data_IF_128820875512
#
_entry.id   IF_128820875512
#
_cell.length_a   1.000
_cell.length_b   1.000
_cell.length_c   1.000
_cell.angle_alpha   90.00
_cell.angle_beta   90.00
_cell.angle_gamma   90.00
#
_symmetry.space_group_name_H-M   'P 1'
#
loop_
_entity.id
_entity.type
_entity.pdbx_description
1 polymer ?
#
# COMPACT_ATOMS: atom_id res chain seq x y z
N UNK A 1 6.48 -63.36 -32.01
CA UNK A 1 6.55 -62.14 -32.07
C UNK A 1 5.97 -61.98 -31.27
N UNK A 2 5.80 -60.72 -30.93
CA UNK A 2 5.46 -59.61 -29.85
C UNK A 2 4.37 -59.01 -29.96
N UNK A 3 3.27 -59.31 -29.12
CA UNK A 3 2.21 -58.42 -28.46
C UNK A 3 1.74 -58.58 -27.27
N UNK A 4 1.88 -58.14 -26.04
CA UNK A 4 1.36 -56.45 -25.16
C UNK A 4 -0.48 -56.91 -24.97
N UNK A 5 -0.44 -56.95 -23.72
CA UNK A 5 -1.08 -56.48 -22.96
C UNK A 5 -2.78 -55.99 -23.31
N UNK A 6 -3.68 -56.45 -21.93
CA UNK A 6 -4.17 -55.13 -21.09
C UNK A 6 -5.03 -55.80 -19.94
N UNK A 7 -4.24 -54.98 -18.82
CA UNK A 7 -4.63 -55.40 -17.47
C UNK A 7 -4.23 -53.57 -16.72
N UNK A 8 -5.57 -52.69 -16.95
CA UNK A 8 -5.53 -51.26 -16.32
C UNK A 8 -7.20 -51.21 -16.60
N UNK A 9 -7.66 -50.48 -15.48
CA UNK A 9 -7.69 -50.16 -14.79
C UNK A 9 -8.96 -50.14 -13.23
N UNK A 10 -8.21 -50.25 -11.68
CA UNK A 10 -9.08 -49.98 -11.25
C UNK A 10 -8.69 -48.71 -10.22
N UNK A 11 -9.08 -47.74 -10.74
CA UNK A 11 -8.89 -46.33 -9.83
C UNK A 11 -9.21 -46.94 -8.48
N UNK A 12 -8.00 -46.36 -7.62
CA UNK A 12 -8.53 -46.41 -6.35
C UNK A 12 -8.56 -44.59 -5.75
N UNK A 13 -9.86 -43.99 -5.98
CA UNK A 13 -10.27 -42.92 -5.05
C UNK A 13 -9.62 -42.83 -3.78
N UNK A 14 -8.74 -42.73 -3.54
CA UNK A 14 -8.48 -42.81 -1.66
C UNK A 14 -8.46 -40.91 -1.99
N UNK A 15 -9.52 -40.60 -1.54
CA UNK A 15 -9.58 -38.98 -0.80
C UNK A 15 -8.33 -38.83 0.12
N UNK A 16 -7.91 -37.77 0.04
CA UNK A 16 -6.92 -37.52 0.92
C UNK A 16 -7.60 -36.78 2.10
N UNK A 17 -7.37 -38.18 3.04
CA UNK A 17 -7.57 -36.86 4.39
C UNK A 17 -6.88 -36.15 4.60
N UNK A 18 -7.38 -34.92 5.05
CA UNK A 18 -6.30 -33.71 5.67
C UNK A 18 -6.51 -34.14 6.90
N UNK A 19 -5.11 -34.59 7.54
CA UNK A 19 -5.05 -34.62 8.89
C UNK A 19 -5.34 -33.35 9.42
N UNK A 20 -5.67 -33.38 10.91
CA UNK A 20 -5.81 -32.40 11.52
C UNK A 20 -4.25 -31.60 12.07
N UNK A 21 -2.98 -32.65 12.04
CA UNK A 21 -2.17 -32.34 12.69
C UNK A 21 -0.93 -32.44 11.34
N UNK A 22 -1.85 -31.04 10.14
CA UNK A 22 -0.55 -30.90 8.94
C UNK A 22 0.36 -29.93 9.93
N UNK A 23 1.67 -30.34 10.24
CA UNK A 23 2.78 -28.83 10.33
C UNK A 23 2.39 -28.37 9.14
N UNK A 24 2.44 -26.60 9.61
CA UNK A 24 2.73 -25.59 8.71
C UNK A 24 4.31 -25.51 8.67
N UNK A 25 4.73 -25.39 7.05
CA UNK A 25 5.86 -25.58 7.01
C UNK A 25 6.72 -23.83 7.26
N UNK A 26 7.63 -24.11 7.67
CA UNK A 26 8.67 -22.54 7.79
C UNK A 26 8.85 -22.54 7.13
N UNK A 27 8.68 -20.76 6.30
CA UNK A 27 9.80 -20.44 5.29
C UNK A 27 10.57 -19.31 5.29
N UNK A 28 11.77 -19.13 5.13
CA UNK A 28 12.81 -18.25 5.48
C UNK A 28 12.57 -17.36 4.30
N UNK A 29 12.42 -16.71 5.46
CA UNK A 29 13.11 -14.41 4.54
C UNK A 29 13.66 -14.07 4.64
N UNK A 30 14.92 -13.57 3.87
CA UNK A 30 15.98 -12.63 4.05
C UNK A 30 15.26 -10.86 3.08
N UNK A 31 15.46 -10.36 3.98
CA UNK A 31 15.23 -8.99 3.40
C UNK A 31 16.11 -8.26 4.00
N UNK A 32 16.60 -7.25 2.61
CA UNK A 32 17.11 -6.44 2.52
C UNK A 32 18.34 -6.71 2.29
N UNK A 33 19.36 -5.87 2.09
CA UNK A 33 20.74 -5.94 1.84
C UNK A 33 21.78 -6.74 2.54
N UNK A 34 21.21 -6.77 4.40
CA UNK A 34 21.89 -7.03 5.00
C UNK A 34 21.19 -8.72 5.02
N UNK A 35 20.06 -9.26 4.25
CA UNK A 35 19.45 -10.46 4.11
C UNK A 35 19.12 -10.82 5.99
N UNK A 36 18.28 -9.46 6.45
CA UNK A 36 17.93 -10.23 7.64
C UNK A 36 17.14 -11.73 7.50
N UNK A 37 17.54 -12.50 8.82
CA UNK A 37 16.63 -13.69 8.42
C UNK A 37 15.16 -13.20 9.07
N UNK A 38 14.13 -13.49 8.42
CA UNK A 38 12.78 -14.08 9.10
C UNK A 38 12.20 -15.41 8.81
N UNK A 39 11.32 -15.77 9.70
CA UNK A 39 11.00 -17.53 9.74
C UNK A 39 9.25 -17.13 9.62
N UNK A 40 8.57 -17.59 8.51
CA UNK A 40 6.92 -17.09 8.75
C UNK A 40 6.47 -18.07 8.11
N UNK A 41 5.43 -18.61 8.98
CA UNK A 41 4.35 -19.61 8.50
C UNK A 41 4.09 -19.78 6.93
N UNK A 42 4.71 -20.94 6.02
CA UNK A 42 3.20 -20.87 5.05
C UNK A 42 1.91 -20.44 4.30
N UNK A 43 1.47 -21.15 5.52
CA UNK A 43 0.17 -20.75 5.49
C UNK A 43 -0.59 -19.49 5.62
N UNK A 44 0.36 -18.50 6.35
CA UNK A 44 0.19 -17.14 6.86
C UNK A 44 0.79 -16.36 5.62
N UNK A 45 2.05 -16.61 5.06
CA UNK A 45 2.43 -16.36 3.63
C UNK A 45 2.07 -15.90 2.50
N UNK A 46 1.78 -17.56 2.18
CA UNK A 46 0.85 -17.19 1.32
C UNK A 46 -0.92 -16.64 1.15
N UNK A 47 -1.23 -16.37 2.34
CA UNK A 47 -2.38 -15.57 2.25
C UNK A 47 -1.59 -14.14 1.20
N UNK A 48 -0.86 -14.14 1.04
CA UNK A 48 -0.25 -12.67 0.17
C UNK A 48 -0.07 -13.50 -1.42
N UNK A 49 -0.94 -13.17 -2.36
CA UNK A 49 -0.64 -13.47 -3.82
C UNK A 49 0.54 -14.21 -4.43
N UNK A 50 1.27 -12.96 -3.82
CA UNK A 50 2.68 -13.04 -4.59
C UNK A 50 3.82 -14.27 -3.99
N UNK A 51 3.73 -14.68 -2.76
CA UNK A 51 4.16 -15.57 -2.04
C UNK A 51 3.92 -16.87 -2.20
N UNK A 52 2.34 -16.89 -2.72
CA UNK A 52 2.00 -18.02 -2.87
C UNK A 52 2.16 -18.40 -4.29
N UNK A 53 2.23 -17.69 -5.11
CA UNK A 53 2.71 -18.05 -6.63
C UNK A 53 4.42 -18.35 -6.73
N UNK A 54 4.93 -17.15 -5.51
CA UNK A 54 6.79 -17.65 -5.44
C UNK A 54 6.74 -19.14 -4.85
N UNK A 55 5.72 -19.68 -3.50
CA UNK A 55 6.35 -20.88 -3.20
C UNK A 55 5.27 -22.06 -3.94
N UNK A 56 4.53 -21.99 -4.78
CA UNK A 56 3.84 -23.21 -5.69
C UNK A 56 3.82 -22.84 -6.65
N UNK A 57 5.00 -22.10 -7.28
CA UNK A 57 5.61 -22.21 -9.13
C UNK A 57 6.20 -23.21 -9.63
N UNK A 58 6.90 -23.81 -8.81
CA UNK A 58 7.70 -24.80 -9.18
C UNK A 58 9.23 -24.46 -9.36
N UNK A 59 9.46 -22.92 -8.77
CA UNK A 59 10.77 -22.81 -8.98
C UNK A 59 11.65 -22.64 -7.83
N UNK A 60 12.99 -22.07 -7.43
CA UNK A 60 13.85 -22.10 -6.68
C UNK A 60 13.38 -22.41 -4.99
N UNK A 61 12.24 -21.10 -5.08
CA UNK A 61 11.61 -20.63 -3.43
C UNK A 61 11.13 -22.00 -3.04
N UNK A 62 9.95 -22.14 -3.87
CA UNK A 62 9.57 -23.47 -3.35
C UNK A 62 9.98 -24.83 -2.89
N UNK A 63 11.53 -24.96 -3.61
CA UNK A 63 12.42 -26.04 -3.35
C UNK A 63 13.48 -25.65 -2.03
N UNK A 64 14.02 -24.58 -2.06
CA UNK A 64 14.95 -24.21 -0.84
C UNK A 64 13.72 -23.32 0.34
N UNK A 65 12.37 -23.58 0.21
CA UNK A 65 11.88 -23.13 1.19
C UNK A 65 12.16 -21.80 1.47
N UNK A 66 12.91 -20.73 0.88
CA UNK A 66 13.80 -19.46 0.90
C UNK A 66 13.25 -18.86 -0.19
N UNK A 67 13.00 -17.36 0.21
CA UNK A 67 12.52 -16.11 -0.59
C UNK A 67 13.53 -15.06 0.30
N UNK A 68 13.93 -14.08 -0.91
CA UNK A 68 14.98 -13.13 -0.80
C UNK A 68 13.92 -11.68 -1.43
N UNK A 69 14.43 -10.80 -0.47
CA UNK A 69 13.41 -9.53 -0.91
C UNK A 69 14.62 -8.25 -0.52
N UNK A 70 15.63 -8.46 -1.42
CA UNK A 70 16.22 -7.48 -0.99
C UNK A 70 15.81 -6.00 -1.06
N UNK A 71 15.43 -5.53 -1.80
CA UNK A 71 14.61 -4.21 -2.04
C UNK A 71 13.70 -3.50 -0.63
N UNK A 72 13.20 -4.72 0.15
CA UNK A 72 12.14 -4.08 1.44
C UNK A 72 13.47 -3.78 2.51
N UNK A 73 13.30 -3.53 3.48
CA UNK A 73 13.30 -3.35 5.01
C UNK A 73 12.96 -4.28 5.84
N UNK A 74 13.79 -4.81 7.04
CA UNK A 74 13.42 -5.84 7.73
C UNK A 74 11.41 -4.81 8.59
N UNK A 75 11.61 -3.65 9.10
CA UNK A 75 11.01 -3.11 9.47
C UNK A 75 9.78 -2.96 8.75
N UNK A 76 9.68 -2.64 7.80
CA UNK A 76 8.45 -2.70 6.61
C UNK A 76 7.56 -4.04 6.23
N UNK A 77 8.70 -5.43 6.19
CA UNK A 77 8.07 -6.58 6.54
C UNK A 77 7.87 -7.25 7.42
N UNK A 78 8.08 -6.85 8.45
CA UNK A 78 7.39 -6.68 9.56
C UNK A 78 6.15 -6.25 9.70
N UNK A 79 5.76 -5.34 9.35
CA UNK A 79 4.25 -4.72 9.60
C UNK A 79 3.60 -5.97 8.25
N UNK A 80 3.88 -6.20 7.11
CA UNK A 80 3.37 -6.99 6.04
C UNK A 80 2.86 -8.35 7.27
N UNK A 81 3.55 -8.85 7.38
CA UNK A 81 3.97 -10.11 8.27
C UNK A 81 2.39 -9.56 9.62
N UNK A 82 2.37 -8.83 10.31
CA UNK A 82 1.49 -8.91 11.06
C UNK A 82 0.28 -8.67 10.92
N UNK A 83 0.01 -8.02 9.55
CA UNK A 83 -1.16 -7.44 8.94
C UNK A 83 -1.98 -9.78 8.78
N UNK A 84 -1.16 -9.67 8.03
CA UNK A 84 -0.46 -11.56 7.51
C UNK A 84 -1.60 -12.51 8.55
N UNK A 85 -1.02 -12.48 9.99
CA UNK A 85 -1.45 -13.00 11.22
C UNK A 85 -2.57 -12.52 11.92
N UNK A 86 -2.77 -10.64 11.84
CA UNK A 86 -3.79 -10.58 12.87
C UNK A 86 -4.49 -9.82 12.24
N UNK A 87 -4.61 -9.56 10.78
CA UNK A 87 -5.34 -8.67 10.60
C UNK A 87 -5.12 -7.19 10.19
N UNK A 88 -4.35 -6.67 11.43
CA UNK A 88 -4.75 -5.21 11.88
C UNK A 88 -3.18 -4.67 11.67
N UNK A 89 -3.14 -3.13 11.66
CA UNK A 89 -2.08 -2.26 11.24
C UNK A 89 -0.90 -1.95 12.48
N UNK A 90 0.03 -2.05 12.89
CA UNK A 90 0.33 -1.58 13.87
C UNK A 90 0.52 -0.06 14.60
N UNK A 91 -0.10 -0.03 15.96
CA UNK A 91 -0.86 1.36 16.47
C UNK A 91 0.29 2.42 16.26
N UNK A 92 1.76 2.12 16.07
CA UNK A 92 2.79 3.34 16.13
C UNK A 92 2.98 3.35 14.72
N UNK A 93 2.76 3.25 13.89
CA UNK A 93 3.61 3.38 12.44
C UNK A 93 3.27 4.61 12.14
N UNK A 94 4.36 5.52 12.20
CA UNK A 94 4.37 6.63 11.70
C UNK A 94 4.12 6.69 9.95
N UNK A 95 3.69 7.90 9.53
CA UNK A 95 3.24 8.43 8.14
C UNK A 95 4.68 7.80 7.11
N UNK A 96 5.60 7.97 6.75
CA UNK A 96 6.70 7.23 6.40
C UNK A 96 6.32 5.26 6.49
N UNK A 97 5.98 5.07 7.36
CA UNK A 97 6.25 2.99 7.35
C UNK A 97 4.76 2.99 6.26
N UNK A 98 3.55 3.84 6.96
CA UNK A 98 2.44 3.67 6.19
C UNK A 98 2.46 3.60 5.10
N UNK A 99 3.57 4.59 4.55
CA UNK A 99 3.72 4.57 3.33
C UNK A 99 4.57 3.68 2.31
N UNK A 100 5.63 3.32 2.69
CA UNK A 100 6.33 1.86 3.15
C UNK A 100 5.56 1.03 2.61
N UNK A 101 4.72 0.69 3.57
CA UNK A 101 3.79 -0.65 3.64
C UNK A 101 2.36 -0.57 2.91
N UNK A 102 2.54 0.59 2.52
CA UNK A 102 1.44 0.83 1.21
C UNK A 102 1.67 0.03 -0.16
N UNK A 103 2.73 0.16 -0.40
CA UNK A 103 3.73 0.40 -1.30
C UNK A 103 4.04 -1.23 -1.85
N UNK A 104 4.41 -1.56 -0.41
CA UNK A 104 4.60 -3.35 0.28
C UNK A 104 3.76 -3.52 -0.38
N UNK A 105 2.46 -3.42 0.31
CA UNK A 105 0.94 -3.93 -0.29
C UNK A 105 1.11 -4.44 -1.37
N UNK A 106 1.18 -3.03 -2.60
CA UNK A 106 0.41 -2.92 -3.68
C UNK A 106 1.73 -4.25 -4.67
N UNK A 107 2.83 -3.95 -4.11
CA UNK A 107 4.08 -4.99 -4.63
C UNK A 107 3.49 -6.49 -4.39
N UNK A 108 2.96 -7.05 -2.92
CA UNK A 108 2.89 -8.06 -2.90
C UNK A 108 1.37 -8.44 -3.11
N UNK A 109 0.54 -7.52 -3.91
CA UNK A 109 -0.82 -7.76 -4.45
C UNK A 109 -2.09 -8.02 -3.34
N UNK A 110 -1.75 -7.25 -2.36
CA UNK A 110 -2.47 -6.94 -0.99
C UNK A 110 -3.54 -6.04 -1.09
N UNK A 111 -4.49 -5.99 -2.04
CA UNK A 111 -5.53 -4.56 -1.69
C UNK A 111 -6.46 -4.20 -0.07
N UNK A 112 -6.30 -5.67 0.18
CA UNK A 112 -6.53 -5.33 1.86
C UNK A 112 -5.79 -4.56 3.19
N UNK A 113 -4.64 -4.88 3.15
CA UNK A 113 -3.49 -4.35 3.89
C UNK A 113 -3.89 -2.67 2.95
N UNK A 114 -3.62 -2.14 1.73
CA UNK A 114 -3.22 -0.97 1.12
C UNK A 114 -4.93 -0.18 1.21
N UNK A 115 -6.22 -0.86 1.56
CA UNK A 115 -7.64 -0.19 1.57
C UNK A 115 -7.17 0.29 3.17
N UNK A 116 -6.92 -0.91 4.33
CA UNK A 116 -6.98 -0.56 5.68
C UNK A 116 -6.11 0.50 5.33
N UNK A 117 -4.72 0.55 5.25
CA UNK A 117 -3.87 1.62 5.21
C UNK A 117 -3.92 3.31 4.55
N UNK A 118 -4.71 3.08 3.85
CA UNK A 118 -5.50 4.20 3.64
C UNK A 118 -6.73 4.82 4.59
N UNK A 119 -7.37 4.06 4.89
CA UNK A 119 -8.82 4.37 6.24
C UNK A 119 -7.60 4.94 7.52
N UNK A 120 -6.80 4.25 8.03
CA UNK A 120 -5.81 4.86 8.84
C UNK A 120 -5.08 5.71 8.90
N UNK A 121 -4.64 6.36 7.16
CA UNK A 121 -4.31 7.67 7.10
C UNK A 121 -5.43 8.92 6.87
N UNK A 122 -6.51 8.07 6.29
CA UNK A 122 -7.50 9.11 6.55
C UNK A 122 -7.92 9.54 7.78
N UNK A 123 -7.77 8.48 8.58
CA UNK A 123 -8.16 8.91 10.19
C UNK A 123 -7.53 9.49 11.49
N UNK A 124 -6.21 9.72 10.81
CA UNK A 124 -5.01 10.23 11.04
C UNK A 124 -4.89 11.60 10.71
N UNK A 125 -5.78 11.90 9.77
CA UNK A 125 -5.36 13.36 9.06
C UNK A 125 -6.36 14.41 9.71
N UNK A 126 -5.41 15.64 10.51
CA UNK A 126 -5.79 16.34 10.96
C UNK A 126 -5.88 17.83 9.80
N UNK A 127 -6.52 18.88 9.89
CA UNK A 127 -6.53 19.92 8.73
C UNK A 127 -4.88 20.71 8.84
N UNK A 128 -3.76 20.36 9.70
CA UNK A 128 -2.56 21.11 9.45
C UNK A 128 -1.73 19.82 9.30
N UNK A 129 -2.11 18.79 8.96
CA UNK A 129 -0.85 17.64 9.24
C UNK A 129 -0.38 17.63 7.64
N UNK A 130 -1.15 17.90 6.36
CA UNK A 130 -0.58 17.41 5.19
C UNK A 130 0.25 18.45 4.81
N UNK A 131 1.72 18.94 4.95
CA UNK A 131 2.28 19.55 4.48
C UNK A 131 2.36 19.54 2.68
N UNK A 132 2.52 20.70 2.07
CA UNK A 132 3.04 20.30 0.46
C UNK A 132 4.36 19.36 -0.14
N UNK A 133 5.29 19.53 0.84
CA UNK A 133 6.57 18.72 0.96
C UNK A 133 6.31 17.48 1.17
N UNK A 134 5.24 17.23 2.30
CA UNK A 134 4.43 15.61 2.02
C UNK A 134 3.71 14.90 1.24
N UNK A 135 2.85 16.25 0.73
CA UNK A 135 2.12 16.00 -0.64
C UNK A 135 2.89 15.25 -1.95
N UNK A 136 4.05 16.32 -2.19
CA UNK A 136 5.06 15.76 -3.11
C UNK A 136 6.01 14.60 -2.50
N UNK A 137 6.28 14.15 -1.65
CA UNK A 137 6.69 13.31 -1.26
C UNK A 137 6.24 11.93 -1.45
N UNK A 138 4.41 12.03 -1.28
CA UNK A 138 3.34 10.93 -1.39
C UNK A 138 3.29 10.43 -3.09
N UNK A 139 3.02 11.76 -4.09
CA UNK A 139 3.39 11.52 -5.06
C UNK A 139 4.42 11.42 -6.05
N UNK A 140 5.63 11.36 -5.65
CA UNK A 140 6.85 10.80 -5.91
C UNK A 140 7.19 9.86 -5.17
N UNK A 141 7.09 8.32 -4.59
CA UNK A 141 6.73 7.98 -4.02
C UNK A 141 5.66 6.80 -4.10
N UNK A 142 4.87 6.89 -5.01
CA UNK A 142 3.88 6.18 -5.24
C UNK A 142 3.48 5.84 -6.44
N UNK A 143 2.71 4.43 -6.58
CA UNK A 143 2.35 4.35 -8.93
C UNK A 143 1.49 5.77 -8.90
N UNK A 144 1.46 5.97 -10.08
CA UNK A 144 0.32 6.79 -10.65
C UNK A 144 -0.82 6.31 -10.53
N UNK A 145 -1.61 7.25 -10.65
CA UNK A 145 -3.16 6.26 -10.37
C UNK A 145 -3.75 5.90 -9.31
N UNK A 146 -3.34 5.78 -8.37
CA UNK A 146 -3.23 5.09 -7.07
C UNK A 146 -3.73 5.64 -6.21
N UNK A 147 -4.78 4.48 -5.57
CA UNK A 147 -6.20 5.40 -4.63
C UNK A 147 -5.15 5.81 -3.11
N UNK A 148 -4.31 5.90 -3.15
CA UNK A 148 -3.42 6.88 -1.95
C UNK A 148 -3.15 8.46 -2.55
N UNK A 149 -2.91 8.45 -3.83
CA UNK A 149 -2.53 9.90 -4.72
C UNK A 149 -3.94 10.21 -4.84
N UNK A 150 -4.79 9.74 -4.84
CA UNK A 150 -6.30 10.51 -4.93
C UNK A 150 -6.46 11.44 -3.91
N UNK A 151 -6.55 10.74 -2.61
CA UNK A 151 -6.91 10.92 -1.27
C UNK A 151 -5.88 12.21 -0.53
N UNK A 152 -4.99 11.97 -1.52
CA UNK A 152 -3.94 12.74 -0.85
C UNK A 152 -3.71 14.39 -1.76
N UNK A 153 -4.62 14.05 -2.56
CA UNK A 153 -4.62 15.37 -3.61
C UNK A 153 -6.13 16.12 -3.37
N UNK A 154 -7.14 15.13 -2.79
CA UNK A 154 -8.52 15.70 -2.35
C UNK A 154 -8.39 16.49 -0.73
N UNK A 155 -7.82 15.74 -0.22
CA UNK A 155 -7.35 16.46 1.14
C UNK A 155 -6.35 17.34 1.01
N UNK A 156 -5.77 17.58 0.45
CA UNK A 156 -5.03 18.80 0.17
C UNK A 156 -5.47 20.02 -0.46
N UNK A 157 -6.28 19.66 -1.57
CA UNK A 157 -7.52 20.26 -2.34
C UNK A 157 -8.19 20.84 -1.00
N UNK A 158 -8.69 20.65 -0.40
CA UNK A 158 -9.62 20.66 0.73
C UNK A 158 -9.44 21.71 1.86
N UNK A 159 -8.08 21.22 2.42
CA UNK A 159 -7.24 21.94 3.29
C UNK A 159 -6.90 23.44 2.77
N UNK A 160 -6.21 23.33 1.19
CA UNK A 160 -6.04 24.82 1.24
C UNK A 160 -7.75 25.61 0.85
N UNK A 161 -8.33 24.99 0.35
CA UNK A 161 -9.85 26.00 0.13
C UNK A 161 -10.40 26.06 1.37
N UNK A 162 -10.06 26.20 2.59
CA UNK A 162 -10.51 26.12 3.69
C UNK A 162 -9.49 26.74 4.61
N UNK A 163 -8.50 26.99 4.36
CA UNK A 163 -7.34 27.85 4.93
C UNK A 163 -5.91 28.31 3.46
N UNK A 164 -6.49 29.19 2.85
CA UNK A 164 -5.65 29.71 1.77
C UNK A 164 -4.43 30.29 2.63
N UNK A 165 -4.82 31.19 3.64
CA UNK A 165 -4.24 32.16 3.80
C UNK A 165 -2.19 31.57 4.86
N UNK A 166 -2.13 30.10 5.08
CA UNK A 166 -1.65 29.28 5.58
C UNK A 166 -0.87 29.25 4.08
N UNK A 167 -1.20 28.88 3.33
CA UNK A 167 -0.53 28.58 1.45
C UNK A 167 0.26 30.17 1.18
N UNK A 168 -0.43 31.54 1.30
CA UNK A 168 0.22 32.44 0.56
C UNK A 168 1.01 32.95 0.88
N UNK A 169 2.03 34.04 0.56
CA UNK A 169 2.84 34.69 0.93
C UNK A 169 2.29 36.00 1.00
N UNK A 170 2.57 36.81 1.99
CA UNK A 170 1.69 37.91 2.49
C UNK A 170 2.45 38.59 1.65
N UNK A 171 1.94 39.66 0.64
CA UNK A 171 2.26 40.67 -0.02
C UNK A 171 3.24 41.59 0.68
N UNK A 172 3.00 42.24 1.72
CA UNK A 172 2.83 42.91 3.00
C UNK A 172 3.52 42.28 3.78
N UNK A 173 4.05 41.50 3.95
CA UNK A 173 5.40 40.74 4.74
C UNK A 173 6.25 41.58 5.39
N UNK A 174 6.80 41.93 6.55
CA UNK A 174 8.25 42.53 6.50
C UNK A 174 9.24 41.60 6.09
N UNK A 175 10.07 42.58 4.93
CA UNK A 175 11.20 41.02 4.04
C UNK A 175 11.86 40.59 5.07
N UNK A 176 11.77 41.16 6.15
CA UNK A 176 12.61 40.55 7.25
C UNK A 176 11.71 39.71 8.17
N UNK A 177 10.75 39.30 8.23
CA UNK A 177 9.34 38.33 8.76
C UNK A 177 9.68 36.81 7.38
N UNK A 178 9.87 36.15 8.38
CA UNK A 178 10.20 34.64 7.52
C UNK A 178 8.59 34.03 6.75
N UNK A 179 9.38 33.55 5.78
CA UNK A 179 7.80 33.46 4.78
C UNK A 179 7.12 32.06 5.37
N UNK A 180 5.59 32.23 5.30
CA UNK A 180 5.44 30.80 6.08
C UNK A 180 5.77 29.66 5.03
N UNK A 181 5.87 28.73 5.88
CA UNK A 181 6.91 27.48 5.55
C UNK A 181 5.93 26.90 4.82
N UNK A 182 4.28 26.31 4.68
CA UNK A 182 3.86 26.08 3.51
C UNK A 182 3.62 27.05 2.19
N UNK A 183 3.70 28.13 2.36
CA UNK A 183 4.20 28.67 1.24
C UNK A 183 5.03 28.79 0.32
N UNK A 184 5.98 28.90 1.33
CA UNK A 184 7.42 27.90 0.52
C UNK A 184 7.53 27.05 -0.46
N UNK A 185 6.37 25.61 0.42
CA UNK A 185 6.38 24.62 0.09
C UNK A 185 5.88 24.26 -1.06
N UNK A 186 4.67 25.39 -1.08
CA UNK A 186 3.71 25.32 -2.48
C UNK A 186 4.35 25.64 -3.57
N UNK A 187 5.18 26.68 -3.71
CA UNK A 187 5.75 26.71 -4.81
C UNK A 187 6.51 26.31 -5.04
N UNK A 188 7.50 25.54 -4.31
CA UNK A 188 8.11 23.93 -4.54
C UNK A 188 7.50 23.25 -5.65
N UNK A 189 5.97 22.66 -4.63
CA UNK A 189 5.21 22.02 -5.62
C UNK A 189 4.76 22.61 -6.57
N UNK A 190 4.62 23.72 -7.21
CA UNK A 190 4.26 24.54 -8.24
C UNK A 190 5.35 24.21 -9.20
N UNK A 191 6.36 23.68 -8.96
CA UNK A 191 7.06 23.79 -10.02
C UNK A 191 6.89 22.03 -10.52
N UNK A 192 6.21 21.42 -9.93
CA UNK A 192 6.25 19.93 -10.11
C UNK A 192 5.27 19.54 -11.30
N UNK A 193 5.63 19.81 -12.95
CA UNK A 193 3.91 19.69 -13.63
C UNK A 193 2.98 19.04 -13.63
N UNK A 194 3.74 17.90 -13.51
CA UNK A 194 2.40 16.55 -13.36
C UNK A 194 1.33 16.44 -12.10
N UNK A 195 1.86 16.75 -11.08
CA UNK A 195 1.34 16.91 -9.41
C UNK A 195 0.45 17.99 -9.95
N UNK A 196 0.88 19.73 -10.53
CA UNK A 196 0.06 20.42 -10.36
C UNK A 196 -0.71 20.37 -11.25
N UNK A 197 -0.63 19.54 -12.52
CA UNK A 197 -1.76 19.56 -13.60
C UNK A 197 -3.22 18.57 -12.64
N UNK A 198 -2.74 17.59 -11.35
CA UNK A 198 -3.68 16.64 -10.99
C UNK A 198 -4.52 17.64 -9.99
N UNK A 199 -3.75 18.29 -9.41
CA UNK A 199 -4.34 19.55 -8.72
C UNK A 199 -5.09 20.46 -9.14
N UNK A 200 -4.60 21.45 -10.37
CA UNK A 200 -5.30 22.17 -10.93
C UNK A 200 -6.54 21.94 -11.31
N UNK A 201 -7.07 20.45 -11.65
CA UNK A 201 -8.38 20.11 -11.79
C UNK A 201 -9.24 19.85 -11.32
N UNK A 202 -8.94 20.06 -9.71
CA UNK A 202 -9.91 20.36 -8.52
C UNK A 202 -10.04 21.49 -8.19
N UNK A 203 -9.07 22.37 -8.00
CA UNK A 203 -9.83 23.76 -8.47
C UNK A 203 -10.75 24.29 -9.56
N UNK A 204 -10.27 23.65 -10.93
CA UNK A 204 -10.85 24.03 -11.90
C UNK A 204 -12.28 23.42 -12.65
N UNK A 205 -12.05 21.88 -12.19
CA UNK A 205 -13.28 21.21 -12.75
C UNK A 205 -14.08 21.03 -10.76
N UNK A 206 -15.42 21.28 -11.28
CA UNK A 206 -16.32 20.87 -9.71
C UNK A 206 -16.40 19.47 -9.88
N UNK A 207 -16.71 18.71 -10.93
CA UNK A 207 -17.01 17.11 -10.94
C UNK A 207 -15.41 16.53 -10.59
N UNK A 208 -14.45 17.26 -10.31
CA UNK A 208 -13.49 16.44 -9.80
C UNK A 208 -12.70 16.52 -8.54
N UNK A 209 -13.68 17.82 -7.51
CA UNK A 209 -13.58 17.69 -6.87
C UNK A 209 -14.55 17.15 -5.52
N UNK A 210 -13.43 16.59 -4.65
CA UNK A 210 -14.75 15.51 -3.49
C UNK A 210 -15.77 16.29 -3.16
N UNK A 211 -16.80 15.56 -2.76
CA UNK A 211 -17.80 16.03 -2.77
C UNK A 211 -18.30 16.66 -1.15
N UNK A 212 -17.50 16.37 -0.03
CA UNK A 212 -17.15 16.65 1.31
C UNK A 212 -15.85 16.48 1.70
N UNK A 213 -15.32 16.76 3.18
CA UNK A 213 -13.89 16.60 3.90
C UNK A 213 -13.78 14.98 3.58
N UNK A 214 -12.51 14.90 2.59
CA UNK A 214 -12.29 13.46 2.26
C UNK A 214 -12.02 12.10 3.53
N UNK A 215 -11.36 12.77 4.63
CA UNK A 215 -10.80 12.16 5.55
C UNK A 215 -12.72 11.82 6.57
N UNK A 216 -13.47 12.31 6.24
CA UNK A 216 -15.07 11.92 6.47
C UNK A 216 -15.93 11.36 5.72
N UNK A 217 -15.51 11.56 4.55
CA UNK A 217 -16.14 9.94 3.70
C UNK A 217 -16.53 8.88 3.89
N UNK A 218 -17.29 8.37 3.56
CA UNK A 218 -17.33 7.00 4.28
C UNK A 218 -17.71 5.66 2.68
N UNK A 219 -17.51 4.48 3.29
CA UNK A 219 -17.19 3.40 2.72
C UNK A 219 -15.39 3.69 1.69
N UNK A 220 -16.08 2.69 0.68
CA UNK A 220 -14.41 2.18 -0.30
C UNK A 220 -14.49 3.43 -1.41
N UNK A 221 -14.47 4.65 -1.00
CA UNK A 221 -13.83 5.89 -2.16
C UNK A 221 -12.70 5.65 -2.30
N UNK A 222 -11.51 5.50 -1.90
CA UNK A 222 -10.05 5.65 -1.97
C UNK A 222 -10.02 4.05 -1.76
N UNK A 223 -10.40 3.04 -1.88
CA UNK A 223 -10.19 1.94 -1.83
C UNK A 223 -9.83 1.40 -3.26
N UNK A 224 -8.91 0.24 -3.06
CA UNK A 224 -8.29 -0.67 -4.41
C UNK A 224 -9.74 -2.15 -4.20
N UNK A 225 -10.24 -1.64 -5.30
CA UNK A 225 -11.16 -3.53 -6.05
C UNK A 225 -10.68 -4.29 -7.25
N UNK A 226 -11.05 -5.31 -6.89
CA UNK A 226 -11.04 -6.32 -8.00
C UNK A 226 -11.73 -5.89 -8.77
N UNK A 227 -12.24 -5.78 -9.99
CA UNK A 227 -13.04 -5.33 -11.22
C UNK A 227 -14.70 -5.67 -10.48
N UNK A 228 -14.82 -4.57 -10.42
CA UNK A 228 -17.00 -4.22 -9.97
C UNK A 228 -16.84 -4.52 -8.57
N UNK A 229 -16.31 -4.88 -7.73
CA UNK A 229 -16.60 -5.48 -6.32
C UNK A 229 -16.04 -4.28 -5.87
N UNK A 230 -16.86 -3.69 -4.29
CA UNK A 230 -17.17 -2.87 -3.63
C UNK A 230 -16.84 -3.72 -2.22
N UNK A 231 -16.22 -2.67 -0.95
CA UNK A 231 -16.32 -3.16 0.20
C UNK A 231 -17.38 -3.50 0.68
N UNK A 232 -17.76 -5.24 1.38
CA UNK A 232 -18.70 -5.51 1.94
C UNK A 232 -18.75 -4.71 3.12
#
# INVERSE_FOLDING_TARGET
MVSKRSADEHEDGRAKKRSFAASDDIITVYVGPGKVRHLVHESVLCRAPFFEKCLHSGMREQLEKAISLPEETPEDFVILVEWLYSGTIPAKSGWSCMLRAYNAAQKFCMPDLQNALVDLFRSQMVPSSLSPEWVSYIWKSTAEGCQLRQLVLDLFYYHISKDPSAYKKDASADPWEMPKLYAVQLERLMAKTQLVMALFWRFADRKERPSKDPAKMKGCVYHVHEDGNKCT
#
